data_IF_052596847619
#
_entry.id   IF_052596847619
#
_cell.length_a   1.000
_cell.length_b   1.000
_cell.length_c   1.000
_cell.angle_alpha   90.00
_cell.angle_beta   90.00
_cell.angle_gamma   90.00
#
_symmetry.space_group_name_H-M   'P 1'
#
loop_
_entity.id
_entity.type
_entity.pdbx_description
1 polymer ?
#
# COMPACT_ATOMS: atom_id res chain seq x y z
N UNK A 1 18.41 22.94 -12.81
CA UNK A 1 16.40 23.01 -12.87
C UNK A 1 15.87 22.26 -11.72
N UNK A 2 15.00 22.41 -10.88
CA UNK A 2 14.28 21.96 -9.87
C UNK A 2 13.56 20.83 -10.50
N UNK A 3 13.65 19.96 -9.81
CA UNK A 3 13.31 18.27 -10.37
C UNK A 3 11.40 18.35 -10.17
N UNK A 4 10.62 18.09 -11.52
CA UNK A 4 9.41 17.85 -11.67
C UNK A 4 9.09 16.40 -11.01
N UNK A 5 8.05 17.06 -9.89
CA UNK A 5 7.16 15.26 -9.81
C UNK A 5 6.05 15.25 -9.50
N UNK A 6 5.48 14.29 -10.27
CA UNK A 6 4.46 13.77 -10.56
C UNK A 6 3.61 13.32 -9.10
N UNK A 7 2.65 13.98 -9.36
CA UNK A 7 1.51 13.67 -7.85
C UNK A 7 0.45 12.96 -8.73
N UNK A 8 0.18 11.58 -8.66
CA UNK A 8 -0.94 11.00 -9.08
C UNK A 8 -1.83 10.17 -8.27
N UNK A 9 -3.18 10.45 -8.79
CA UNK A 9 -4.50 10.25 -8.08
C UNK A 9 -5.42 9.58 -9.00
N UNK A 10 -5.84 8.31 -8.33
CA UNK A 10 -6.80 7.44 -9.16
C UNK A 10 -8.16 7.90 -8.69
N UNK A 11 -9.63 8.07 -8.94
CA UNK A 11 -11.09 8.49 -8.47
C UNK A 11 -12.03 8.16 -9.28
N UNK A 12 -12.51 7.17 -8.15
CA UNK A 12 -13.76 6.94 -8.65
C UNK A 12 -14.75 6.67 -7.91
N UNK A 13 -16.09 7.47 -8.51
CA UNK A 13 -17.64 7.73 -7.43
C UNK A 13 -16.67 8.40 -5.92
N UNK A 14 -15.72 9.57 -6.12
CA UNK A 14 -15.59 10.04 -4.79
C UNK A 14 -15.78 11.60 -4.65
N UNK A 15 -17.03 11.95 -5.10
CA UNK A 15 -17.94 13.06 -4.64
C UNK A 15 -17.71 13.90 -3.69
N UNK A 16 -17.92 13.11 -2.59
CA UNK A 16 -17.48 13.17 -1.03
C UNK A 16 -16.26 13.96 -0.59
N UNK A 17 -14.83 13.45 -1.38
CA UNK A 17 -13.44 13.31 -0.70
C UNK A 17 -12.50 13.95 -2.03
N UNK A 18 -13.05 13.78 -3.25
CA UNK A 18 -11.67 13.98 -4.29
C UNK A 18 -11.73 15.76 -4.10
N UNK A 19 -12.61 16.38 -4.06
CA UNK A 19 -11.94 17.79 -3.93
C UNK A 19 -10.65 18.28 -2.76
N UNK A 20 -10.59 17.51 -1.85
CA UNK A 20 -9.94 17.63 -0.51
C UNK A 20 -8.84 17.06 -1.24
N UNK A 21 -8.95 15.88 -1.89
CA UNK A 21 -7.51 15.06 -2.19
C UNK A 21 -6.81 15.70 -2.78
N UNK A 22 -7.52 16.56 -4.05
CA UNK A 22 -6.70 17.44 -5.41
C UNK A 22 -6.17 18.82 -4.57
N UNK A 23 -6.94 19.05 -3.18
CA UNK A 23 -6.82 20.53 -2.75
C UNK A 23 -5.25 20.25 -2.07
N UNK A 24 -5.12 18.78 -1.18
CA UNK A 24 -3.93 18.58 -0.82
C UNK A 24 -2.63 18.50 -1.58
N UNK A 25 -3.02 17.90 -3.11
CA UNK A 25 -1.90 17.56 -3.65
C UNK A 25 -0.96 19.12 -4.22
N UNK A 26 -1.97 19.85 -4.13
CA UNK A 26 -2.00 21.21 -4.88
C UNK A 26 -1.32 22.09 -3.63
N UNK A 27 -1.06 21.93 -2.10
CA UNK A 27 -0.86 22.67 -1.03
C UNK A 27 0.36 22.10 -0.91
N UNK A 28 1.18 20.87 -1.81
CA UNK A 28 2.43 20.89 -1.65
C UNK A 28 3.63 21.42 -1.30
N UNK A 29 4.49 21.62 -0.38
CA UNK A 29 5.39 22.82 -0.56
C UNK A 29 6.05 22.57 -1.70
N UNK A 30 7.00 21.21 -2.35
CA UNK A 30 7.73 21.30 -3.39
C UNK A 30 7.32 21.68 -4.62
N UNK A 31 8.34 22.70 -5.40
CA UNK A 31 7.76 23.00 -6.46
C UNK A 31 9.13 22.65 -7.51
N UNK A 32 9.27 22.42 -8.75
CA UNK A 32 7.26 22.04 -9.76
C UNK A 32 6.94 20.74 -9.34
N UNK A 33 5.50 20.85 -9.50
CA UNK A 33 4.74 19.71 -9.89
C UNK A 33 3.70 19.57 -10.88
N UNK A 34 3.47 18.56 -11.28
CA UNK A 34 2.42 18.55 -12.16
C UNK A 34 1.42 17.29 -11.43
N UNK A 35 -0.03 17.39 -11.85
CA UNK A 35 -1.21 16.29 -10.59
C UNK A 35 -1.87 15.63 -12.00
N UNK A 36 -1.40 14.17 -11.89
CA UNK A 36 -2.03 13.98 -12.54
C UNK A 36 -3.47 13.16 -12.28
N UNK A 37 -4.82 13.13 -12.64
CA UNK A 37 -5.43 12.87 -11.96
C UNK A 37 -6.76 11.86 -13.43
N UNK A 38 -6.78 10.69 -12.87
CA UNK A 38 -7.29 9.62 -13.83
C UNK A 38 -8.78 9.14 -12.92
N UNK A 39 -9.73 9.38 -13.63
CA UNK A 39 -10.98 9.11 -13.44
C UNK A 39 -11.60 7.62 -13.88
N UNK A 40 -11.70 6.84 -13.04
CA UNK A 40 -12.07 5.16 -13.69
C UNK A 40 -13.29 5.03 -13.86
N UNK A 41 -14.00 5.80 -14.60
CA UNK A 41 -15.19 5.96 -14.99
C UNK A 41 -16.79 5.91 -14.32
N UNK A 42 -16.19 6.96 -13.58
CA UNK A 42 -17.44 7.32 -12.54
C UNK A 42 -18.62 7.79 -12.97
N UNK A 43 -19.65 7.60 -12.47
CA UNK A 43 -21.20 8.23 -12.60
C UNK A 43 -21.61 8.86 -12.01
N UNK A 44 -21.11 9.69 -10.52
CA UNK A 44 -21.75 10.85 -10.09
C UNK A 44 -20.92 11.87 -10.83
N UNK A 45 -20.86 12.99 -9.89
CA UNK A 45 -20.49 14.39 -10.47
C UNK A 45 -19.48 14.55 -9.87
N UNK A 46 -17.88 13.62 -9.67
CA UNK A 46 -16.76 13.28 -9.76
C UNK A 46 -16.26 14.16 -11.04
N UNK A 47 -16.73 13.56 -12.40
CA UNK A 47 -15.56 14.46 -13.50
C UNK A 47 -16.05 16.04 -13.36
N UNK A 48 -17.25 16.50 -13.07
CA UNK A 48 -17.43 17.76 -13.00
C UNK A 48 -16.79 18.75 -12.36
N UNK A 49 -16.77 17.99 -10.71
CA UNK A 49 -15.75 18.68 -9.52
C UNK A 49 -13.54 18.21 -10.18
N UNK A 50 -13.93 17.68 -10.96
CA UNK A 50 -12.13 17.21 -11.49
C UNK A 50 -11.66 18.20 -12.93
N UNK A 51 -12.91 18.65 -13.49
CA UNK A 51 -13.06 19.81 -14.75
C UNK A 51 -12.84 21.21 -13.74
N UNK A 52 -13.84 21.53 -12.65
CA UNK A 52 -14.03 22.79 -12.29
C UNK A 52 -12.68 23.09 -11.78
N UNK A 53 -11.82 22.04 -11.24
CA UNK A 53 -10.35 21.93 -10.60
C UNK A 53 -9.29 22.31 -11.57
N UNK A 54 -9.61 21.40 -12.54
CA UNK A 54 -8.14 21.69 -13.54
C UNK A 54 -8.56 23.53 -14.81
N UNK A 55 -9.46 23.29 -14.59
CA UNK A 55 -9.63 24.53 -15.48
C UNK A 55 -9.25 25.62 -14.65
N UNK A 56 -8.98 26.18 -12.99
CA UNK A 56 -8.47 26.70 -12.35
C UNK A 56 -6.98 26.76 -11.97
N UNK A 57 -6.34 25.43 -12.49
CA UNK A 57 -5.20 24.97 -11.71
C UNK A 57 -4.47 24.27 -13.05
N UNK A 58 -3.51 24.92 -13.51
CA UNK A 58 -2.56 24.58 -15.03
C UNK A 58 -1.74 22.83 -14.70
N UNK A 59 -1.45 22.68 -13.48
CA UNK A 59 -0.49 21.99 -13.12
C UNK A 59 -1.34 20.35 -13.08
N UNK A 60 -2.85 20.63 -12.98
CA UNK A 60 -3.68 19.21 -13.13
C UNK A 60 -3.83 19.18 -14.64
N UNK A 61 -3.71 17.68 -15.09
CA UNK A 61 -4.07 17.07 -16.64
C UNK A 61 -5.35 16.08 -16.04
N UNK A 62 -6.27 15.82 -16.60
CA UNK A 62 -7.12 15.04 -16.36
C UNK A 62 -7.16 13.69 -17.66
N UNK A 63 -7.60 12.63 -16.88
CA UNK A 63 -7.78 11.32 -17.54
C UNK A 63 -9.01 10.76 -17.66
N UNK A 64 -9.58 10.24 -18.61
CA UNK A 64 -11.16 9.70 -17.82
C UNK A 64 -10.93 7.93 -18.81
N UNK A 65 -11.24 6.72 -18.13
CA UNK A 65 -11.70 5.62 -18.64
C UNK A 65 -12.48 5.54 -19.27
N UNK A 66 -13.22 4.88 -20.22
CA UNK A 66 -14.03 4.59 -20.75
C UNK A 66 -15.07 3.30 -20.43
N UNK A 67 -14.35 2.45 -19.37
CA UNK A 67 -14.94 1.25 -18.31
C UNK A 67 -14.05 1.76 -17.38
N UNK A 68 -14.87 1.35 -16.02
CA UNK A 68 -13.99 0.54 -14.48
C UNK A 68 -12.73 -0.10 -15.05
N UNK A 69 -11.78 -0.04 -14.98
CA UNK A 69 -10.48 -0.89 -15.29
C UNK A 69 -9.89 -1.14 -14.04
N UNK A 70 -10.56 -0.92 -12.70
CA UNK A 70 -9.76 -0.39 -11.05
C UNK A 70 -8.22 0.16 -11.40
N UNK A 71 -8.75 0.14 -9.85
CA UNK A 71 -7.33 1.13 -9.49
C UNK A 71 -6.11 0.30 -9.72
N UNK A 72 -5.34 -0.44 -10.30
CA UNK A 72 -3.95 -1.24 -11.07
C UNK A 72 -4.19 -0.55 -11.87
N UNK A 73 -4.68 -0.57 -12.93
CA UNK A 73 -5.07 0.61 -14.25
C UNK A 73 -5.01 1.30 -14.43
N UNK A 74 -5.51 2.25 -13.17
CA UNK A 74 -5.27 3.80 -12.98
C UNK A 74 -4.08 4.02 -12.87
N UNK A 75 -3.47 3.43 -11.77
CA UNK A 75 -1.90 3.64 -10.84
C UNK A 75 -0.96 3.58 -12.77
N UNK A 76 -1.26 2.40 -13.22
CA UNK A 76 -0.11 2.33 -14.73
C UNK A 76 -0.13 3.34 -15.96
N UNK A 77 -1.51 3.77 -15.76
CA UNK A 77 -2.00 4.56 -16.59
C UNK A 77 -1.36 6.06 -16.24
N UNK A 78 -1.51 6.10 -14.96
CA UNK A 78 -0.16 7.51 -14.25
C UNK A 78 1.10 7.62 -14.42
N UNK A 79 1.54 6.33 -14.27
CA UNK A 79 2.83 5.98 -14.74
C UNK A 79 3.36 6.27 -15.89
N UNK A 80 2.45 5.81 -17.13
CA UNK A 80 2.81 5.83 -18.28
C UNK A 80 2.62 7.42 -18.58
N UNK A 81 1.89 8.51 -18.29
CA UNK A 81 1.42 9.72 -18.56
C UNK A 81 2.45 10.67 -17.52
N UNK A 82 3.53 10.02 -16.67
CA UNK A 82 3.94 10.50 -15.88
C UNK A 82 5.35 11.55 -16.67
N UNK A 83 5.67 12.52 -16.02
CA UNK A 83 6.83 13.69 -17.02
C UNK A 83 7.66 13.97 -15.57
N UNK A 84 7.74 13.45 -13.99
CA UNK A 84 8.71 14.00 -12.96
C UNK A 84 9.48 12.77 -12.80
N UNK A 85 10.84 13.65 -12.28
CA UNK A 85 12.11 12.72 -11.52
C UNK A 85 11.26 11.45 -10.93
N UNK A 86 9.80 11.84 -10.32
CA UNK A 86 9.90 11.32 -9.46
C UNK A 86 7.59 10.92 -9.40
N UNK A 87 7.55 10.09 -9.06
CA UNK A 87 6.36 9.59 -8.95
C UNK A 87 5.56 9.60 -7.32
N UNK A 88 4.79 10.05 -7.09
CA UNK A 88 4.11 9.88 -6.17
C UNK A 88 2.53 9.79 -5.52
N UNK A 89 1.65 8.71 -4.91
CA UNK A 89 0.73 8.45 -5.28
C UNK A 89 -0.44 8.64 -4.28
N UNK A 90 -1.35 9.50 -4.53
CA UNK A 90 -2.48 10.06 -3.37
C UNK A 90 -3.97 9.44 -3.81
N UNK A 91 -4.56 8.99 -2.79
CA UNK A 91 -5.92 8.60 -2.62
C UNK A 91 -6.85 9.57 -2.72
N UNK A 92 -7.80 9.50 -3.69
CA UNK A 92 -8.85 10.39 -3.79
C UNK A 92 -9.86 10.53 -2.76
N UNK A 93 -9.51 9.23 -1.46
CA UNK A 93 -10.46 9.95 -0.21
C UNK A 93 -9.06 10.18 0.88
N UNK A 94 -7.98 10.12 0.98
CA UNK A 94 -6.98 10.51 1.77
C UNK A 94 -6.70 12.40 1.64
N UNK A 95 -5.76 12.59 3.00
CA UNK A 95 -5.34 13.84 2.61
C UNK A 95 -3.21 13.86 2.91
N UNK A 96 -3.08 14.55 2.25
CA UNK A 96 -1.43 14.72 2.45
C UNK A 96 -0.80 15.77 2.64
N UNK A 97 0.08 15.93 3.69
CA UNK A 97 0.25 16.72 4.24
C UNK A 97 1.09 18.07 3.53
N UNK A 98 1.39 19.23 3.87
CA UNK A 98 2.28 19.54 2.62
C UNK A 98 3.50 19.91 2.39
N UNK A 99 3.70 19.09 3.56
CA UNK A 99 5.83 18.87 3.40
C UNK A 99 5.99 17.58 2.63
N UNK A 100 4.94 16.43 2.33
CA UNK A 100 5.23 15.06 2.49
C UNK A 100 6.09 15.49 0.94
N UNK A 101 6.46 15.78 -0.25
CA UNK A 101 6.55 15.51 -1.33
C UNK A 101 7.83 15.89 -1.33
N UNK A 102 8.13 16.87 -0.39
CA UNK A 102 9.70 17.47 -0.02
C UNK A 102 10.59 16.43 0.61
N UNK A 103 9.91 16.00 1.94
CA UNK A 103 10.14 15.22 2.30
C UNK A 103 10.40 13.59 2.13
N UNK A 104 9.57 13.42 1.42
CA UNK A 104 9.91 11.75 0.58
C UNK A 104 10.88 12.22 -0.80
N UNK A 105 11.47 13.13 -1.48
CA UNK A 105 12.33 13.16 -2.24
C UNK A 105 13.64 13.31 -1.82
N UNK A 106 13.91 14.12 -0.64
CA UNK A 106 14.98 14.71 0.15
C UNK A 106 15.50 13.18 0.81
N UNK A 107 14.70 12.61 1.10
CA UNK A 107 14.81 11.00 1.61
C UNK A 107 15.02 10.00 0.73
N UNK A 108 14.54 9.85 -0.59
CA UNK A 108 15.31 9.49 -1.14
C UNK A 108 16.34 9.43 -1.95
N UNK A 109 17.00 11.29 -2.00
CA UNK A 109 17.83 11.44 -2.63
C UNK A 109 19.49 11.01 -2.08
N UNK A 110 18.97 11.50 -0.34
CA UNK A 110 20.00 10.55 0.69
C UNK A 110 20.03 9.49 0.67
N UNK A 111 19.62 8.88 0.66
CA UNK A 111 19.43 7.23 0.63
C UNK A 111 20.13 7.20 -0.76
N UNK A 112 20.11 6.90 -1.94
CA UNK A 112 20.55 7.06 -2.94
C UNK A 112 22.14 7.44 -3.35
N UNK A 113 22.36 8.49 -2.29
CA UNK A 113 23.82 8.65 -2.35
C UNK A 113 24.58 7.74 -1.17
N UNK A 114 23.97 7.38 -0.48
CA UNK A 114 24.89 6.66 0.69
C UNK A 114 24.91 5.26 0.60
N UNK A 115 23.28 4.42 0.19
CA UNK A 115 23.70 3.12 0.39
C UNK A 115 22.87 2.68 -0.82
N UNK A 116 22.29 3.21 -1.81
CA UNK A 116 21.52 2.48 -2.83
C UNK A 116 22.68 1.64 -3.79
N UNK A 117 23.63 2.32 -3.54
CA UNK A 117 24.81 1.42 -4.94
C UNK A 117 24.09 1.25 -6.29
N UNK A 118 23.10 2.54 -6.86
CA UNK A 118 22.40 1.76 -7.91
C UNK A 118 21.05 1.10 -7.73
N UNK A 119 20.85 0.47 -6.78
CA UNK A 119 19.21 -0.28 -6.58
C UNK A 119 18.47 0.57 -6.78
N UNK A 120 16.71 -0.22 -7.13
CA UNK A 120 15.63 0.62 -6.97
C UNK A 120 15.85 1.46 -5.52
N UNK A 121 14.77 2.20 -5.09
CA UNK A 121 14.77 2.71 -3.97
C UNK A 121 12.86 3.44 -4.10
N UNK A 122 12.51 2.88 -3.25
CA UNK A 122 11.04 3.44 -3.12
C UNK A 122 11.17 3.62 -1.41
N UNK A 123 10.29 4.85 -1.16
CA UNK A 123 10.18 5.81 -0.30
C UNK A 123 8.80 5.25 0.29
N UNK A 124 7.89 5.24 1.40
CA UNK A 124 6.90 5.15 2.12
C UNK A 124 6.70 6.54 3.68
N UNK A 125 5.73 6.79 3.79
CA UNK A 125 6.28 7.66 4.92
C UNK A 125 4.80 7.01 5.85
N UNK A 126 5.08 6.95 7.25
CA UNK A 126 3.89 6.34 8.30
C UNK A 126 2.23 7.18 7.97
N UNK A 127 1.30 7.10 8.38
CA UNK A 127 -0.31 7.17 8.06
C UNK A 127 -0.99 7.31 9.04
N UNK A 128 -1.57 8.16 9.42
CA UNK A 128 -2.70 8.84 10.60
C UNK A 128 -4.10 8.38 9.94
N UNK A 129 -4.05 7.04 10.50
CA UNK A 129 -6.00 6.62 10.11
C UNK A 129 -6.70 7.15 11.06
N UNK A 130 -7.98 7.94 10.33
CA UNK A 130 -8.84 8.72 11.08
C UNK A 130 -10.24 7.70 10.79
N UNK A 131 -11.21 6.92 11.94
CA UNK A 131 -12.08 6.25 12.08
C UNK A 131 -13.21 7.20 12.40
N UNK A 132 -14.25 6.82 11.90
CA UNK A 132 -15.56 7.36 12.32
C UNK A 132 -16.49 7.38 14.22
N UNK A 133 -15.56 6.54 14.65
CA UNK A 133 -15.93 6.76 15.98
C UNK A 133 -15.34 7.69 16.25
N UNK A 134 -14.36 8.27 15.83
CA UNK A 134 -12.94 9.82 16.04
C UNK A 134 -11.99 8.90 16.56
N UNK A 135 -11.86 7.82 17.39
CA UNK A 135 -10.36 6.97 17.48
C UNK A 135 -9.25 7.45 16.20
N UNK A 136 -8.44 7.19 16.65
CA UNK A 136 -7.02 8.03 15.68
C UNK A 136 -5.92 6.74 15.55
N UNK A 137 -4.98 6.28 14.62
CA UNK A 137 -4.61 5.65 14.66
C UNK A 137 -2.93 5.97 13.89
N UNK A 138 -1.76 5.44 14.81
CA UNK A 138 -0.64 5.92 13.49
C UNK A 138 -0.17 4.37 13.18
N UNK A 139 -0.27 4.39 11.66
CA UNK A 139 0.20 3.04 11.15
C UNK A 139 1.72 3.31 10.54
N UNK A 140 2.70 2.80 11.06
CA UNK A 140 4.31 3.06 10.49
C UNK A 140 4.78 2.39 9.19
N UNK A 141 5.79 2.71 9.20
CA UNK A 141 6.07 2.53 7.68
C UNK A 141 7.29 1.40 7.72
N UNK A 142 7.82 0.79 7.04
CA UNK A 142 8.86 0.15 6.64
C UNK A 142 10.33 0.81 6.50
N UNK A 143 10.97 0.88 7.06
CA UNK A 143 12.66 1.50 6.75
C UNK A 143 12.88 3.01 7.51
N UNK A 144 11.98 3.39 8.65
CA UNK A 144 11.93 4.76 9.13
C UNK A 144 13.25 5.03 9.73
N UNK A 145 13.91 4.33 9.92
CA UNK A 145 15.28 4.65 10.83
C UNK A 145 16.42 5.07 9.58
N UNK A 146 16.98 6.51 9.73
CA UNK A 146 17.97 7.24 8.90
C UNK A 146 19.59 6.65 9.06
N UNK A 147 20.06 6.97 8.19
CA UNK A 147 21.86 7.03 8.44
C UNK A 147 22.14 5.33 8.35
N UNK A 148 21.28 4.37 8.33
CA UNK A 148 21.50 3.29 7.89
C UNK A 148 20.80 2.62 6.50
N UNK A 149 21.58 1.12 6.09
CA UNK A 149 21.04 0.58 5.24
C UNK A 149 19.16 -0.18 5.54
N UNK A 150 18.43 0.82 4.71
CA UNK A 150 17.09 -0.02 4.68
C UNK A 150 16.67 -1.15 4.48
N UNK A 151 15.84 -1.93 4.55
CA UNK A 151 15.23 -3.27 4.38
C UNK A 151 15.27 -3.12 3.03
N UNK A 152 15.74 -4.48 2.03
CA UNK A 152 16.30 -4.48 0.95
C UNK A 152 16.30 -6.02 0.56
N UNK A 153 15.46 -6.42 -0.70
CA UNK A 153 15.50 -7.46 -1.45
C UNK A 153 14.64 -8.69 -1.09
N UNK A 154 15.31 -10.07 -1.12
CA UNK A 154 14.22 -11.16 -0.67
C UNK A 154 14.07 -11.24 0.77
N UNK A 155 14.58 -10.99 1.49
CA UNK A 155 14.05 -10.46 3.03
C UNK A 155 12.69 -10.01 3.08
N UNK A 156 12.64 -8.64 2.30
CA UNK A 156 10.92 -7.81 2.13
C UNK A 156 9.89 -8.73 1.93
N UNK A 157 10.28 -9.81 0.83
CA UNK A 157 9.57 -10.47 0.44
C UNK A 157 9.09 -11.35 1.28
N UNK A 158 9.82 -12.39 1.56
CA UNK A 158 9.76 -13.11 3.00
C UNK A 158 9.20 -12.88 4.25
N UNK A 159 9.55 -11.42 4.45
CA UNK A 159 8.37 -10.52 5.59
C UNK A 159 6.86 -10.53 5.37
N UNK A 160 6.82 -9.99 4.08
CA UNK A 160 5.55 -9.92 3.72
C UNK A 160 4.70 -11.01 3.68
N UNK A 161 5.04 -12.05 2.66
CA UNK A 161 4.31 -13.03 2.48
C UNK A 161 4.71 -14.41 3.76
N UNK A 162 5.77 -14.03 4.06
CA UNK A 162 6.00 -15.48 5.27
C UNK A 162 5.95 -15.19 6.41
N UNK A 163 5.85 -13.54 6.75
CA UNK A 163 5.87 -13.19 8.22
C UNK A 163 7.06 -13.38 8.81
N UNK A 164 8.56 -13.36 8.38
CA UNK A 164 9.41 -13.79 9.14
C UNK A 164 9.71 -12.34 9.27
N UNK A 165 10.65 -12.42 10.76
CA UNK A 165 11.31 -11.27 11.08
C UNK A 165 12.15 -10.35 10.38
N UNK A 166 12.47 -9.25 10.23
CA UNK A 166 12.87 -8.29 9.56
C UNK A 166 13.82 -7.29 10.24
N UNK A 167 14.94 -6.71 10.39
CA UNK A 167 15.61 -6.14 11.09
C UNK A 167 14.94 -4.58 10.17
N UNK A 168 14.39 -3.64 11.14
CA UNK A 168 13.55 -2.16 10.55
C UNK A 168 12.28 -2.65 9.53
N UNK A 169 11.96 -3.88 9.41
CA UNK A 169 11.25 -4.36 8.58
C UNK A 169 9.51 -4.51 9.27
N UNK A 170 9.15 -3.59 10.29
CA UNK A 170 8.22 -3.42 10.89
C UNK A 170 7.00 -2.21 10.01
N UNK A 171 6.56 -2.21 9.94
CA UNK A 171 5.47 -0.89 9.18
C UNK A 171 4.60 -1.87 7.72
N UNK A 172 3.79 -0.96 7.30
CA UNK A 172 3.10 -1.15 6.40
C UNK A 172 3.75 0.01 4.91
N UNK A 173 3.62 -0.91 3.76
CA UNK A 173 4.30 0.10 2.17
C UNK A 173 2.74 0.18 1.52
N UNK A 174 1.99 0.82 1.87
CA UNK A 174 0.81 1.08 1.10
C UNK A 174 1.19 2.13 0.19
N UNK A 175 0.48 2.01 -1.34
CA UNK A 175 0.52 2.80 -2.51
C UNK A 175 0.01 3.99 -2.31
N UNK A 176 -0.64 4.64 -1.74
CA UNK A 176 -1.45 6.16 -0.92
C UNK A 176 0.13 6.15 -0.52
N UNK A 177 0.78 5.97 0.18
CA UNK A 177 2.07 6.55 0.82
C UNK A 177 3.12 6.57 0.32
N UNK A 178 3.40 6.20 -1.15
CA UNK A 178 4.76 5.77 -1.76
C UNK A 178 5.03 6.70 -2.63
N UNK A 179 6.41 7.13 -2.64
CA UNK A 179 7.19 7.89 -3.62
C UNK A 179 8.32 7.11 -4.29
N UNK A 180 8.51 7.19 -5.78
CA UNK A 180 9.71 6.78 -6.55
C UNK A 180 9.76 7.53 -7.33
N UNK A 181 11.24 6.89 -8.00
CA UNK A 181 11.41 7.09 -10.14
C UNK A 181 10.45 6.31 -10.68
N UNK A 182 10.12 7.36 -11.97
CA UNK A 182 9.57 6.23 -12.75
C UNK A 182 10.17 4.94 -13.05
N UNK A 183 12.10 4.76 -13.07
CA UNK A 183 12.56 3.34 -13.00
C UNK A 183 12.20 2.31 -12.33
N UNK A 184 12.11 3.36 -11.08
CA UNK A 184 11.82 2.23 -10.19
C UNK A 184 10.39 1.03 -10.09
N UNK A 185 9.29 1.72 -10.76
CA UNK A 185 8.03 1.13 -11.11
C UNK A 185 7.95 0.09 -12.19
N UNK A 186 9.14 0.64 -13.26
CA UNK A 186 9.45 -0.16 -14.30
C UNK A 186 10.05 -1.40 -14.38
N UNK A 187 10.88 -1.21 -13.60
CA UNK A 187 11.84 -2.87 -12.71
C UNK A 187 10.70 -3.70 -12.98
N UNK A 188 9.85 -3.46 -12.45
CA UNK A 188 8.43 -5.00 -12.77
C UNK A 188 7.46 -4.65 -13.10
N UNK A 189 7.55 -3.76 -14.09
CA UNK A 189 6.30 -3.40 -15.15
C UNK A 189 4.72 -2.98 -14.41
N UNK A 190 5.14 -2.15 -13.41
CA UNK A 190 3.86 -1.72 -12.34
C UNK A 190 3.20 -2.41 -11.26
N UNK A 191 1.86 -2.15 -11.75
CA UNK A 191 1.05 -2.70 -11.16
C UNK A 191 0.19 -4.04 -11.53
N UNK A 192 -0.40 -5.02 -11.21
CA UNK A 192 -1.11 -5.90 -11.75
C UNK A 192 -2.43 -5.52 -12.21
N UNK A 193 -3.06 -5.56 -13.08
CA UNK A 193 -4.51 -5.17 -13.45
C UNK A 193 -5.61 -6.36 -13.33
N UNK A 194 -4.77 -7.32 -13.22
CA UNK A 194 -5.81 -8.91 -12.64
C UNK A 194 -6.08 -8.52 -10.97
N UNK A 195 -4.97 -7.64 -10.04
CA UNK A 195 -5.29 -7.39 -8.88
C UNK A 195 -6.19 -5.80 -8.34
N UNK A 196 -7.10 -6.47 -8.10
CA UNK A 196 -8.06 -5.30 -7.39
C UNK A 196 -7.86 -4.95 -6.11
N UNK A 197 -6.90 -5.60 -5.79
CA UNK A 197 -7.12 -5.67 -4.08
C UNK A 197 -5.13 -5.94 -4.18
N UNK A 198 -5.21 -5.95 -2.44
CA UNK A 198 -3.39 -6.16 -2.38
C UNK A 198 -2.22 -6.13 -3.11
N UNK A 199 -2.46 -5.02 -4.39
CA UNK A 199 -2.17 -4.72 -5.64
C UNK A 199 -0.58 -4.20 -4.67
N UNK A 200 -0.44 -3.19 -4.29
CA UNK A 200 0.63 -2.41 -3.52
C UNK A 200 1.48 -3.82 -2.96
N UNK A 201 0.87 -4.96 -2.04
CA UNK A 201 1.22 -5.91 -1.75
C UNK A 201 1.96 -6.42 -2.74
N UNK A 202 1.61 -6.90 -3.49
CA UNK A 202 2.32 -7.99 -4.54
C UNK A 202 3.30 -7.18 -5.37
N UNK A 203 2.92 -5.60 -5.95
CA UNK A 203 4.19 -4.72 -6.11
C UNK A 203 5.32 -4.77 -5.32
N UNK A 204 5.06 -4.86 -4.07
CA UNK A 204 6.10 -4.33 -3.44
C UNK A 204 7.10 -6.24 -3.06
N UNK A 205 5.95 -6.99 -3.14
CA UNK A 205 7.14 -8.06 -3.27
C UNK A 205 7.98 -8.30 -4.58
N UNK A 206 7.47 -8.24 -5.79
CA UNK A 206 8.05 -7.90 -6.91
C UNK A 206 9.63 -7.30 -6.97
N UNK A 207 9.02 -5.84 -6.05
CA UNK A 207 10.20 -4.50 -5.91
C UNK A 207 11.11 -5.54 -5.30
N UNK A 208 10.62 -6.05 -4.61
CA UNK A 208 11.85 -6.50 -3.29
C UNK A 208 12.25 -7.80 -4.11
N UNK A 209 11.74 -8.40 -4.73
CA UNK A 209 12.61 -9.80 -5.39
C UNK A 209 13.27 -9.22 -6.52
N UNK A 210 12.99 -8.28 -7.05
CA UNK A 210 14.20 -7.25 -8.04
C UNK A 210 15.45 -6.52 -7.10
N UNK A 211 15.33 -6.82 -5.93
CA UNK A 211 16.34 -6.40 -5.23
C UNK A 211 16.38 -4.46 -4.36
N UNK A 212 14.99 -3.77 -4.66
CA UNK A 212 14.93 -2.65 -4.33
C UNK A 212 15.10 -2.80 -2.71
N UNK A 213 15.18 -0.95 -2.34
CA UNK A 213 15.41 -0.98 -1.19
C UNK A 213 14.17 -0.04 -0.57
N UNK A 214 13.75 -0.44 0.61
CA UNK A 214 12.24 0.05 1.40
C UNK A 214 12.71 1.43 2.38
N UNK A 215 12.79 2.39 2.02
CA UNK A 215 12.77 3.65 3.15
C UNK A 215 11.80 3.87 3.48
N UNK A 216 11.72 4.67 4.68
CA UNK A 216 10.43 5.59 5.30
C UNK A 216 10.44 6.36 6.08
N UNK A 217 9.84 6.93 6.62
CA UNK A 217 9.41 8.37 6.72
C UNK A 217 8.71 8.18 8.62
N UNK A 218 9.13 8.21 9.45
CA UNK A 218 8.33 7.92 10.90
C UNK A 218 7.62 8.33 11.13
N UNK A 219 7.34 10.22 10.32
CA UNK A 219 6.68 11.18 10.63
C UNK A 219 5.03 10.93 9.64
N UNK A 220 3.53 10.95 10.38
CA UNK A 220 2.61 10.38 9.34
C UNK A 220 2.39 11.67 8.70
N UNK A 221 2.43 11.37 7.08
CA UNK A 221 2.72 12.53 6.36
C UNK A 221 1.19 12.16 5.32
N UNK A 222 0.45 11.19 5.32
CA UNK A 222 -0.99 10.99 4.83
C UNK A 222 -1.94 10.36 6.20
N UNK A 223 -3.25 11.24 6.07
CA UNK A 223 -3.87 11.68 6.85
C UNK A 223 -4.90 10.65 5.88
N UNK A 224 -5.39 9.40 6.35
CA UNK A 224 -6.28 8.28 5.77
C UNK A 224 -7.48 8.28 6.27
N UNK A 225 -8.55 8.85 5.99
CA UNK A 225 -9.76 8.03 6.27
C UNK A 225 -10.59 7.36 6.19
N UNK A 226 -11.25 6.70 7.13
CA UNK A 226 -11.27 5.00 7.30
C UNK A 226 -12.57 4.91 6.98
N UNK A 227 -13.34 4.94 5.32
CA UNK A 227 -14.29 4.49 5.17
C UNK A 227 -14.95 3.11 5.02
N UNK A 228 -16.16 2.53 5.30
CA UNK A 228 -16.42 2.05 5.29
C UNK A 228 -17.22 1.76 3.36
N UNK A 229 -16.68 0.53 2.66
CA UNK A 229 -16.74 -0.33 1.77
C UNK A 229 -17.38 -1.44 1.35
N UNK A 230 -18.38 -1.75 0.21
CA UNK A 230 -18.89 -3.08 0.38
C UNK A 230 -17.68 -3.97 -0.07
N UNK A 231 -16.56 -3.83 -0.68
CA UNK A 231 -15.66 -4.32 -1.28
C UNK A 231 -14.70 -4.55 -0.25
N UNK A 232 -14.64 -3.93 1.03
CA UNK A 232 -14.14 -4.62 2.29
C UNK A 232 -14.14 -5.48 3.24
N UNK A 233 -15.09 -6.70 2.31
CA UNK A 233 -15.41 -7.93 3.31
C UNK A 233 -14.05 -8.75 3.58
N UNK A 234 -14.66 -9.67 4.38
CA UNK A 234 -13.58 -10.55 5.05
C UNK A 234 -13.37 -11.59 3.75
N UNK A 235 -14.24 -12.03 3.30
CA UNK A 235 -14.25 -13.44 1.83
C UNK A 235 -13.52 -12.53 0.81
N UNK A 236 -13.76 -11.04 0.52
CA UNK A 236 -12.95 -10.56 -0.40
C UNK A 236 -11.24 -10.68 -0.28
N UNK A 237 -11.13 -10.09 1.40
CA UNK A 237 -9.66 -9.91 1.49
C UNK A 237 -9.19 -11.07 1.22
N UNK A 238 -9.61 -12.25 2.25
CA UNK A 238 -9.20 -14.01 1.87
C UNK A 238 -9.09 -14.16 0.33
N UNK A 239 -9.77 -13.99 -0.51
CA UNK A 239 -10.36 -14.81 -2.23
C UNK A 239 -8.61 -13.33 -2.45
N UNK A 240 -8.26 -12.56 -2.10
CA UNK A 240 -7.44 -12.05 -2.64
C UNK A 240 -5.48 -12.24 -2.46
N UNK A 241 -5.98 -12.80 -0.55
CA UNK A 241 -4.56 -13.03 -0.03
C UNK A 241 -4.27 -14.75 -0.96
N UNK A 242 -5.56 -15.57 -1.03
CA UNK A 242 -5.14 -16.52 -1.94
C UNK A 242 -4.76 -16.30 -3.34
N UNK A 243 -4.97 -15.69 -4.09
CA UNK A 243 -4.76 -14.75 -5.48
C UNK A 243 -3.28 -14.98 -5.09
N UNK A 244 -2.79 -13.85 -4.38
CA UNK A 244 -1.56 -13.49 -4.21
C UNK A 244 -0.52 -14.55 -3.92
N UNK A 245 -0.84 -15.38 -2.94
CA UNK A 245 0.11 -17.31 -2.36
C UNK A 245 0.11 -17.61 -3.60
N UNK A 246 -1.56 -17.68 -4.39
CA UNK A 246 -0.89 -18.89 -5.71
C UNK A 246 0.10 -18.09 -6.82
N UNK A 247 0.29 -16.69 -6.67
CA UNK A 247 0.58 -15.85 -7.55
C UNK A 247 2.58 -15.95 -7.31
N UNK A 248 2.48 -16.05 -5.71
CA UNK A 248 4.10 -16.07 -5.69
C UNK A 248 4.16 -17.36 -5.14
N UNK A 249 3.83 -18.39 -5.55
CA UNK A 249 3.78 -20.01 -5.23
C UNK A 249 5.47 -20.36 -5.18
N UNK A 250 5.91 -19.98 -6.35
CA UNK A 250 7.62 -20.51 -7.11
C UNK A 250 8.22 -19.54 -5.71
N UNK A 251 8.37 -18.86 -5.55
CA UNK A 251 9.12 -18.03 -4.93
C UNK A 251 9.14 -18.94 -3.27
N UNK A 252 7.52 -19.28 -2.73
CA UNK A 252 7.27 -20.00 -1.27
C UNK A 252 7.95 -21.46 -1.55
N UNK A 253 7.33 -22.20 -2.43
CA UNK A 253 7.91 -23.60 -2.70
C UNK A 253 9.39 -24.08 -2.56
N UNK A 254 10.57 -23.10 -3.27
CA UNK A 254 11.80 -22.48 -3.00
C UNK A 254 12.17 -22.47 -1.38
N UNK A 255 11.82 -22.02 -0.62
CA UNK A 255 11.60 -21.93 1.06
C UNK A 255 11.26 -23.24 1.65
N UNK A 256 10.63 -23.79 1.06
CA UNK A 256 9.61 -25.13 1.48
C UNK A 256 8.24 -24.88 2.35
N UNK A 257 8.17 -23.60 2.25
CA UNK A 257 7.03 -22.60 3.23
C UNK A 257 5.82 -22.78 2.83
N UNK A 258 5.43 -22.74 1.06
CA UNK A 258 3.73 -22.65 0.51
C UNK A 258 2.80 -23.55 1.37
N UNK A 259 3.04 -25.19 1.86
CA UNK A 259 1.91 -25.43 2.43
C UNK A 259 1.53 -25.03 3.59
N UNK A 260 2.61 -24.27 4.23
CA UNK A 260 2.42 -23.61 5.61
C UNK A 260 1.85 -22.59 5.86
N UNK A 261 2.09 -21.44 4.86
CA UNK A 261 1.78 -20.40 4.39
C UNK A 261 0.25 -20.46 4.19
N UNK A 262 -0.68 -21.41 3.10
CA UNK A 262 -1.88 -21.82 2.73
C UNK A 262 -2.61 -22.25 4.03
N UNK A 263 -1.84 -23.20 4.83
CA UNK A 263 -2.67 -23.15 6.06
C UNK A 263 -2.93 -22.40 7.23
N UNK A 264 -1.80 -21.78 7.09
CA UNK A 264 -1.86 -20.56 8.18
C UNK A 264 -3.05 -19.25 7.77
N UNK A 265 -3.17 -19.09 6.58
CA UNK A 265 -3.83 -18.51 6.14
C UNK A 265 -5.87 -18.79 6.31
N UNK A 266 -5.58 -20.19 6.17
CA UNK A 266 -7.23 -20.59 6.78
C UNK A 266 -7.09 -20.43 7.66
N UNK A 267 -6.48 -20.91 8.95
CA UNK A 267 -6.43 -20.92 9.95
C UNK A 267 -6.73 -19.49 10.44
N UNK A 268 -6.28 -18.17 10.50
CA UNK A 268 -6.70 -17.01 10.48
C UNK A 268 -8.02 -16.66 9.93
N UNK A 269 -8.24 -17.26 8.58
CA UNK A 269 -9.56 -16.69 8.22
C UNK A 269 -10.24 -17.43 9.43
N UNK A 270 -10.52 -18.57 9.74
CA UNK A 270 -11.31 -19.51 10.71
C UNK A 270 -11.44 -18.59 11.89
N UNK A 271 -10.19 -18.12 12.28
CA UNK A 271 -10.29 -17.31 13.42
C UNK A 271 -11.62 -16.07 13.29
N UNK A 272 -11.33 -15.55 12.27
CA UNK A 272 -11.66 -13.65 12.17
C UNK A 272 -13.86 -14.51 11.79
N UNK A 273 -13.56 -15.11 11.48
CA UNK A 273 -14.99 -15.97 11.21
C UNK A 273 -15.88 -16.57 12.08
N UNK A 274 -14.85 -16.43 13.75
CA UNK A 274 -15.46 -17.35 14.86
C UNK A 274 -15.07 -18.83 14.88
N UNK A 275 -14.77 -19.42 13.65
CA UNK A 275 -14.77 -21.31 14.01
C UNK A 275 -13.67 -21.17 14.60
N UNK A 276 -13.65 -21.44 16.06
CA UNK A 276 -12.52 -21.20 16.85
C UNK A 276 -12.13 -23.12 17.06
N UNK A 277 -12.98 -24.41 16.88
CA UNK A 277 -12.70 -25.20 16.70
C UNK A 277 -11.73 -25.57 15.53
N UNK A 278 -11.92 -25.32 14.53
CA UNK A 278 -11.51 -25.24 13.21
C UNK A 278 -9.86 -24.64 13.17
N UNK A 279 -9.57 -23.19 13.95
CA UNK A 279 -8.32 -22.77 13.92
C UNK A 279 -8.00 -23.30 14.76
N UNK A 280 -8.25 -23.93 15.67
CA UNK A 280 -7.31 -25.01 17.20
C UNK A 280 -6.87 -25.69 16.06
N UNK A 281 -7.56 -26.86 15.81
CA UNK A 281 -6.94 -27.95 15.06
C UNK A 281 -6.30 -27.70 13.63
N UNK A 282 -6.27 -26.43 13.19
CA UNK A 282 -5.28 -26.15 12.10
C UNK A 282 -3.81 -25.66 12.82
N UNK A 283 -3.76 -25.12 14.14
CA UNK A 283 -2.75 -24.26 14.68
C UNK A 283 -2.12 -25.50 14.83
N UNK A 284 -2.64 -26.47 15.96
CA UNK A 284 -2.33 -27.70 16.83
C UNK A 284 -1.55 -28.60 15.57
N UNK A 285 -2.22 -28.70 14.03
CA UNK A 285 -1.07 -29.90 13.10
C UNK A 285 0.03 -29.14 13.06
N UNK A 286 -0.63 -27.52 12.39
CA UNK A 286 0.96 -26.65 12.19
C UNK A 286 2.09 -26.91 13.57
N UNK A 287 1.75 -26.90 14.58
CA UNK A 287 2.56 -26.56 15.62
C UNK A 287 3.60 -28.05 15.56
N UNK A 288 2.90 -29.16 15.31
CA UNK A 288 3.23 -30.72 15.37
C UNK A 288 4.26 -30.57 14.25
N UNK A 289 3.60 -30.01 12.92
CA UNK A 289 4.75 -30.11 11.72
C UNK A 289 5.72 -29.59 11.40
N UNK A 290 5.54 -28.48 12.01
CA UNK A 290 6.54 -26.58 11.93
C UNK A 290 6.16 -26.16 12.61
N UNK A 291 6.94 -26.78 13.94
CA UNK A 291 7.15 -25.99 15.81
C UNK A 291 7.60 -24.70 15.37
N UNK A 292 8.99 -24.41 14.84
CA UNK A 292 8.87 -23.13 14.90
C UNK A 292 8.69 -21.93 14.27
N UNK A 293 8.23 -22.18 12.53
CA UNK A 293 7.64 -21.39 11.86
C UNK A 293 6.22 -21.35 12.62
N UNK A 294 5.38 -22.01 13.19
CA UNK A 294 4.14 -21.56 14.36
C UNK A 294 4.53 -21.20 15.37
N UNK A 295 5.34 -20.78 16.04
CA UNK A 295 6.05 -20.18 17.11
C UNK A 295 6.03 -18.76 16.76
N UNK A 296 6.55 -18.88 15.85
CA UNK A 296 7.24 -17.19 14.95
C UNK A 296 5.85 -16.41 14.82
N UNK A 297 5.06 -17.30 13.94
CA UNK A 297 3.72 -16.92 13.76
C UNK A 297 2.82 -15.85 14.76
N UNK A 298 2.86 -17.28 15.49
CA UNK A 298 1.71 -17.21 16.94
C UNK A 298 2.35 -15.90 17.51
N UNK A 299 3.37 -15.76 18.20
CA UNK A 299 4.60 -14.66 18.27
C UNK A 299 4.58 -13.08 17.72
N UNK A 300 4.11 -12.82 16.36
CA UNK A 300 3.86 -12.10 15.58
C UNK A 300 2.45 -11.55 15.57
N UNK A 301 1.81 -12.56 15.72
CA UNK A 301 -0.57 -13.09 15.44
C UNK A 301 -0.32 -11.70 17.28
N UNK A 302 0.52 -12.01 18.53
CA UNK A 302 -0.10 -11.85 19.92
C UNK A 302 -0.76 -10.09 19.77
N UNK A 303 0.72 -9.35 19.74
CA UNK A 303 0.56 -7.63 19.53
C UNK A 303 -0.33 -6.97 18.72
N UNK A 304 -0.95 -8.16 17.07
CA UNK A 304 -1.98 -7.66 16.61
C UNK A 304 -3.43 -7.94 17.19
N UNK A 305 -3.35 -8.77 18.44
CA UNK A 305 -4.81 -9.18 18.66
C UNK A 305 -5.94 -8.02 18.81
N UNK A 306 -5.58 -6.88 19.73
CA UNK A 306 -5.91 -5.93 20.13
C UNK A 306 -6.55 -4.84 18.72
N UNK A 307 -5.73 -4.96 17.83
CA UNK A 307 -6.06 -4.44 16.29
C UNK A 307 -7.09 -5.17 15.60
N UNK A 308 -6.85 -6.68 15.47
CA UNK A 308 -7.51 -7.13 14.97
C UNK A 308 -8.86 -6.91 15.07
N UNK A 309 -8.72 -6.91 16.80
CA UNK A 309 -10.68 -6.89 17.52
C UNK A 309 -11.02 -5.23 17.04
N UNK A 310 -10.33 -3.91 16.92
CA UNK A 310 -10.78 -3.01 16.19
C UNK A 310 -11.31 -3.33 14.77
N UNK A 311 -10.46 -3.76 13.74
CA UNK A 311 -10.97 -3.86 12.41
C UNK A 311 -11.98 -5.17 12.74
N UNK A 312 -11.98 -5.80 13.40
CA UNK A 312 -13.26 -6.74 13.14
C UNK A 312 -14.67 -5.99 13.80
N UNK A 313 -14.62 -4.64 14.60
CA UNK A 313 -15.53 -4.23 14.83
C UNK A 313 -15.91 -3.44 13.65
N UNK A 314 -14.82 -2.74 13.06
CA UNK A 314 -14.96 -1.48 11.81
C UNK A 314 -15.82 -2.40 10.79
N UNK A 315 -15.26 -3.84 10.71
CA UNK A 315 -15.52 -4.31 9.33
C UNK A 315 -16.58 -5.21 9.56
N UNK A 316 -17.16 -6.08 10.64
CA UNK A 316 -18.26 -6.99 11.33
C UNK A 316 -19.15 -6.20 11.44
N UNK A 317 -19.34 -5.49 11.79
CA UNK A 317 -20.39 -4.65 12.39
C UNK A 317 -21.67 -3.93 11.21
N UNK A 318 -21.00 -3.89 10.65
CA UNK A 318 -21.71 -3.20 8.94
C UNK A 318 -22.89 -4.30 8.54
N UNK A 319 -23.27 -5.12 9.34
CA UNK A 319 -24.63 -5.94 9.08
C UNK A 319 -25.90 -5.82 9.75
N UNK A 320 -26.07 -4.69 10.75
CA UNK A 320 -27.66 -3.70 11.24
C UNK A 320 -27.56 -2.62 10.96
#
# INVERSE_FOLDING_TARGET
MAQLVTIGITAFNAVPTIERAVRSALAQSWRPIEILVMDDCSSDATPEILASLAAKHPEIRLFRSETNRGLSAGLNQILAEARGEFVAFFDDDDESLPERIDAQRTRILDYEREFAKGAPVICHTARLQLYPDGSQRIVPTMGEHEGQPAPSGPPVAERTLLGKRLKHGYGACASCSQMARPSTYDVVGGFDPALRRSLDTDFNIRLAMAGAHFVGIARPLVVQSMTKSSEKTLSEEYRYALVMMHKHREFMDQLGEYEFCLRWLHAKQSWLEGRLGSFARIVASLAFSHPVLTANRVALAIPNLGLNRAFSRFHLRGGE
#
